data_IF_595083192691
#
_entry.id   IF_595083192691
#
_cell.length_a   1.000
_cell.length_b   1.000
_cell.length_c   1.000
_cell.angle_alpha   90.00
_cell.angle_beta   90.00
_cell.angle_gamma   90.00
#
_symmetry.space_group_name_H-M   'P 1'
#
loop_
_entity.id
_entity.type
_entity.pdbx_description
1 polymer ?
#
# COMPACT_ATOMS: atom_id res chain seq x y z
N UNK A 1 9.43 -17.66 -44.83
CA UNK A 1 8.25 -18.21 -44.49
C UNK A 1 7.92 -17.87 -42.58
N UNK A 2 7.29 -16.79 -42.39
CA UNK A 2 6.99 -16.23 -40.87
C UNK A 2 6.24 -17.03 -40.18
N UNK A 3 6.82 -17.27 -39.15
CA UNK A 3 6.55 -17.83 -37.71
C UNK A 3 5.78 -16.89 -37.08
N UNK A 4 4.60 -16.96 -37.24
CA UNK A 4 3.67 -15.77 -36.02
C UNK A 4 3.60 -17.04 -34.84
N UNK A 5 4.52 -16.18 -33.99
CA UNK A 5 4.03 -16.55 -32.29
C UNK A 5 3.04 -16.33 -32.24
N UNK A 6 1.88 -16.61 -32.27
CA UNK A 6 0.82 -16.81 -31.33
C UNK A 6 0.73 -15.84 -30.26
N UNK A 7 0.67 -14.09 -30.14
CA UNK A 7 0.08 -13.82 -28.37
C UNK A 7 -0.82 -14.27 -28.16
N UNK A 8 -0.45 -15.52 -26.96
CA UNK A 8 -2.01 -15.96 -26.28
C UNK A 8 -2.11 -14.76 -25.09
N UNK A 9 -3.10 -14.03 -25.42
CA UNK A 9 -3.70 -13.60 -24.02
C UNK A 9 -3.81 -14.31 -22.80
N UNK A 10 -3.22 -13.96 -22.20
CA UNK A 10 -2.84 -14.14 -20.70
C UNK A 10 -4.36 -13.67 -19.70
N UNK A 11 -5.16 -14.72 -19.16
CA UNK A 11 -6.34 -14.50 -18.88
C UNK A 11 -6.25 -15.26 -17.02
N UNK A 12 -6.07 -14.32 -16.07
CA UNK A 12 -6.30 -14.09 -15.11
C UNK A 12 -7.40 -13.79 -14.42
N UNK A 13 -7.23 -14.20 -13.20
CA UNK A 13 -8.61 -14.09 -12.04
C UNK A 13 -8.66 -12.79 -11.67
N UNK A 14 -7.89 -11.69 -11.95
CA UNK A 14 -8.22 -10.67 -11.94
C UNK A 14 -8.48 -9.79 -13.12
N UNK A 15 -8.26 -10.34 -14.04
CA UNK A 15 -9.28 -9.89 -15.42
C UNK A 15 -10.52 -10.45 -15.57
N UNK A 16 -11.08 -11.43 -15.00
CA UNK A 16 -11.75 -11.91 -15.74
C UNK A 16 -13.04 -11.53 -15.44
N UNK A 17 -13.39 -10.38 -14.76
CA UNK A 17 -14.55 -8.89 -14.61
C UNK A 17 -14.66 -8.45 -15.29
N UNK A 18 -13.89 -8.18 -16.12
CA UNK A 18 -13.18 -7.25 -16.87
C UNK A 18 -12.83 -7.29 -18.35
N UNK A 19 -13.84 -8.14 -19.31
CA UNK A 19 -13.64 -8.77 -20.48
C UNK A 19 -15.60 -8.36 -21.39
N UNK A 20 -15.48 -7.33 -21.69
CA UNK A 20 -16.28 -6.50 -22.19
C UNK A 20 -16.29 -7.16 -23.13
N UNK A 21 -17.41 -7.53 -24.17
CA UNK A 21 -17.40 -7.57 -25.52
C UNK A 21 -17.86 -6.23 -26.47
N UNK A 22 -18.33 -5.15 -25.65
CA UNK A 22 -18.69 -3.68 -26.19
C UNK A 22 -17.63 -2.92 -25.96
N UNK A 23 -15.96 -3.55 -25.33
CA UNK A 23 -15.39 -2.76 -24.81
C UNK A 23 -14.79 -1.50 -26.22
N UNK A 24 -14.92 -0.64 -25.58
CA UNK A 24 -13.84 0.08 -26.82
C UNK A 24 -12.07 0.84 -26.42
N UNK A 25 -11.80 0.20 -25.49
CA UNK A 25 -10.47 -0.19 -24.88
C UNK A 25 -10.12 -1.43 -24.50
N UNK A 26 -8.23 -1.68 -24.40
CA UNK A 26 -7.64 -2.71 -24.16
C UNK A 26 -6.82 -2.01 -23.67
N UNK A 27 -6.56 -2.40 -21.96
CA UNK A 27 -5.46 -2.38 -21.36
C UNK A 27 -4.66 -3.69 -21.33
N UNK A 28 -3.45 -3.12 -21.35
CA UNK A 28 -2.40 -4.26 -21.08
C UNK A 28 -1.44 -4.05 -19.90
N UNK A 29 -1.34 -4.89 -19.27
CA UNK A 29 -0.70 -4.24 -18.00
C UNK A 29 1.13 -4.81 -17.87
N UNK A 30 1.82 -4.36 -17.16
CA UNK A 30 2.78 -4.84 -17.23
C UNK A 30 3.99 -5.94 -17.29
N UNK A 31 2.39 -6.93 -16.73
CA UNK A 31 2.63 -8.79 -16.01
C UNK A 31 2.11 -9.72 -17.98
N UNK A 32 1.64 -8.62 -18.75
CA UNK A 32 1.17 -8.89 -20.16
C UNK A 32 -0.46 -9.50 -19.92
N UNK A 33 -1.33 -8.74 -18.67
CA UNK A 33 -2.44 -9.08 -18.63
C UNK A 33 -3.31 -8.19 -19.60
N UNK A 34 -4.47 -8.74 -19.98
CA UNK A 34 -5.07 -7.78 -20.58
C UNK A 34 -6.69 -7.22 -19.68
N UNK A 35 -7.20 -6.43 -20.13
CA UNK A 35 -8.63 -5.61 -19.47
C UNK A 35 -9.52 -4.91 -20.76
N UNK A 36 -10.17 -5.67 -20.81
CA UNK A 36 -11.27 -5.14 -22.11
C UNK A 36 -12.24 -4.33 -21.69
N UNK A 37 -11.82 -2.98 -21.87
CA UNK A 37 -13.53 -2.03 -20.68
C UNK A 37 -13.88 -0.63 -21.54
N UNK A 38 -14.41 0.11 -21.29
CA UNK A 38 -14.91 1.16 -21.59
C UNK A 38 -14.16 2.56 -21.38
N UNK A 39 -13.51 2.88 -22.21
CA UNK A 39 -12.62 4.22 -22.09
C UNK A 39 -13.09 5.14 -21.06
N UNK A 40 -14.45 5.57 -21.15
CA UNK A 40 -15.31 6.79 -19.70
C UNK A 40 -14.72 6.02 -18.53
N UNK A 41 -15.21 5.05 -18.19
CA UNK A 41 -14.71 4.87 -16.66
C UNK A 41 -13.20 5.17 -16.44
N UNK A 42 -12.35 4.86 -17.01
CA UNK A 42 -10.81 5.62 -16.77
C UNK A 42 -10.73 7.53 -16.75
N UNK A 43 -11.40 7.83 -17.84
CA UNK A 43 -11.65 9.13 -18.17
C UNK A 43 -12.32 9.78 -16.92
N UNK A 44 -12.94 9.29 -16.78
CA UNK A 44 -13.93 9.60 -15.59
C UNK A 44 -13.63 9.92 -14.22
N UNK A 45 -12.26 8.91 -13.79
CA UNK A 45 -11.84 9.22 -12.72
C UNK A 45 -10.40 9.79 -12.85
N UNK A 46 -9.52 10.18 -13.98
CA UNK A 46 -8.24 10.39 -13.87
C UNK A 46 -8.32 11.29 -15.19
N UNK A 47 -7.47 12.85 -14.75
CA UNK A 47 -7.23 13.64 -16.06
C UNK A 47 -6.41 13.26 -16.79
N UNK A 48 -5.37 12.59 -16.87
CA UNK A 48 -4.21 11.81 -17.14
C UNK A 48 -4.70 10.90 -18.05
N UNK A 49 -5.43 9.84 -17.96
CA UNK A 49 -5.76 8.98 -18.62
C UNK A 49 -7.01 9.78 -19.87
N UNK A 50 -7.86 10.55 -19.22
CA UNK A 50 -8.22 11.83 -19.94
C UNK A 50 -7.86 11.94 -21.17
N UNK A 51 -6.56 12.42 -20.88
CA UNK A 51 -5.43 13.32 -22.41
C UNK A 51 -5.13 12.33 -22.72
N UNK A 52 -4.67 11.38 -22.36
CA UNK A 52 -3.75 9.97 -22.98
C UNK A 52 -4.75 9.57 -24.16
N UNK A 53 -6.24 9.56 -23.62
CA UNK A 53 -7.08 9.11 -24.46
C UNK A 53 -7.70 9.85 -25.32
N UNK A 54 -7.23 11.33 -25.10
CA UNK A 54 -7.68 12.41 -26.19
C UNK A 54 -6.80 12.69 -27.45
N UNK A 55 -5.67 12.26 -27.25
CA UNK A 55 -4.52 12.44 -27.98
C UNK A 55 -4.81 11.14 -29.15
N UNK A 56 -4.95 9.67 -28.50
CA UNK A 56 -5.29 8.60 -29.59
C UNK A 56 -6.07 8.86 -29.93
N UNK A 57 -6.28 9.05 -31.41
CA UNK A 57 -7.29 9.02 -32.34
C UNK A 57 -7.50 7.87 -33.26
N UNK A 58 -8.03 6.38 -32.66
CA UNK A 58 -8.36 5.85 -33.51
C UNK A 58 -9.18 4.37 -33.05
N UNK A 59 -9.65 3.68 -33.81
CA UNK A 59 -10.41 2.04 -33.40
C UNK A 59 -9.49 0.99 -32.69
N UNK A 60 -10.07 0.64 -31.70
CA UNK A 60 -9.43 -0.20 -30.36
C UNK A 60 -7.95 0.00 -30.39
N UNK A 61 -8.07 0.79 -29.70
CA UNK A 61 -6.63 1.65 -28.78
C UNK A 61 -6.18 0.48 -27.51
N UNK A 62 -4.65 0.13 -27.77
CA UNK A 62 -4.29 -0.64 -26.73
C UNK A 62 -3.08 0.31 -25.69
N UNK A 63 -3.79 0.54 -24.50
CA UNK A 63 -3.16 1.09 -23.24
C UNK A 63 -2.59 0.68 -22.78
N UNK A 64 -0.88 0.28 -23.24
CA UNK A 64 -0.10 -0.03 -22.53
C UNK A 64 0.38 0.17 -21.11
N UNK A 65 0.26 -0.72 -19.86
CA UNK A 65 1.06 -0.28 -18.89
C UNK A 65 2.04 -0.88 -18.85
N UNK A 66 3.65 -0.38 -18.27
CA UNK A 66 4.62 -0.31 -18.59
C UNK A 66 5.90 -0.70 -16.76
N UNK A 67 5.09 -0.07 -15.57
CA UNK A 67 5.58 -0.33 -14.72
C UNK A 67 5.30 -1.10 -14.06
N UNK A 68 6.69 -1.88 -13.82
CA UNK A 68 6.68 -3.47 -13.00
C UNK A 68 6.37 -3.45 -11.51
N UNK A 69 6.14 -2.18 -11.35
CA UNK A 69 6.40 -1.95 -9.25
C UNK A 69 4.77 -2.09 -9.28
N UNK A 70 4.28 -1.16 -10.16
CA UNK A 70 2.55 -1.20 -9.39
C UNK A 70 1.37 -1.58 -10.77
N UNK A 71 1.97 -1.48 -11.94
CA UNK A 71 0.73 -1.47 -13.02
C UNK A 71 0.81 -2.94 -13.51
N UNK A 72 0.63 -4.21 -12.25
CA UNK A 72 0.20 -5.23 -12.67
C UNK A 72 -1.04 -5.47 -12.46
N UNK A 73 -1.45 -6.80 -13.27
CA UNK A 73 -2.47 -6.90 -13.37
C UNK A 73 -3.60 -7.35 -11.87
N UNK A 74 -3.01 -7.45 -10.61
CA UNK A 74 -3.83 -7.20 -9.23
C UNK A 74 -3.97 -6.05 -9.28
N UNK A 75 -3.15 -5.15 -9.67
CA UNK A 75 -3.52 -3.71 -8.86
C UNK A 75 -4.49 -3.12 -10.03
N UNK A 76 -4.50 -3.05 -11.31
CA UNK A 76 -4.89 -2.47 -11.89
C UNK A 76 -6.96 -3.21 -12.24
N UNK A 77 -6.89 -4.54 -11.93
CA UNK A 77 -7.91 -4.94 -11.14
C UNK A 77 -9.10 -4.66 -10.01
N UNK A 78 -8.25 -4.28 -9.31
CA UNK A 78 -8.86 -3.41 -8.04
C UNK A 78 -9.35 -2.11 -8.11
N UNK A 79 -8.10 -1.49 -9.66
CA UNK A 79 -8.78 0.00 -9.69
C UNK A 79 -9.90 0.18 -10.37
N UNK A 80 -9.63 -0.96 -11.46
CA UNK A 80 -11.11 -1.14 -11.89
C UNK A 80 -12.55 -1.62 -11.11
N UNK A 81 -12.34 -2.10 -10.29
CA UNK A 81 -13.51 -2.08 -9.46
C UNK A 81 -14.03 -0.86 -9.17
N UNK A 82 -13.22 -0.04 -8.16
CA UNK A 82 -13.58 1.24 -8.01
C UNK A 82 -14.15 1.80 -8.98
N UNK A 83 -13.62 2.07 -10.26
CA UNK A 83 -13.81 2.42 -11.70
C UNK A 83 -15.08 2.32 -12.51
N UNK A 84 -16.00 0.86 -11.46
CA UNK A 84 -17.22 0.44 -12.12
C UNK A 84 -17.63 0.57 -11.13
N UNK A 85 -17.66 1.60 -9.86
CA UNK A 85 -18.76 1.10 -8.62
C UNK A 85 -19.25 -0.17 -8.02
N UNK A 86 -17.88 -0.73 -8.33
CA UNK A 86 -17.60 -2.61 -7.40
C UNK A 86 -16.83 -1.97 -6.14
N UNK A 87 -17.43 -2.57 -4.88
CA UNK A 87 -16.46 -2.85 -3.60
C UNK A 87 -15.36 -2.99 -3.53
N UNK A 88 -14.59 -2.26 -3.25
CA UNK A 88 -12.99 -3.03 -2.99
C UNK A 88 -12.86 -4.31 -1.92
N UNK A 89 -12.24 -5.01 -2.21
CA UNK A 89 -11.82 -5.86 -1.32
C UNK A 89 -11.16 -5.26 0.06
N UNK A 90 -11.52 -6.21 0.91
CA UNK A 90 -10.81 -5.86 2.34
C UNK A 90 -8.88 -6.57 1.85
N UNK A 91 -8.20 -5.82 2.19
CA UNK A 91 -7.27 -6.55 2.76
C UNK A 91 -6.95 -7.95 3.24
N UNK A 92 -6.67 -8.75 2.19
CA UNK A 92 -6.36 -10.25 2.42
C UNK A 92 -5.12 -10.43 3.71
N UNK A 93 -5.31 -11.13 4.83
CA UNK A 93 -4.22 -11.96 5.83
C UNK A 93 -3.47 -10.81 6.27
N UNK A 94 -3.97 -9.41 6.51
CA UNK A 94 -3.63 -8.14 6.94
C UNK A 94 -2.36 -7.67 6.14
N UNK A 95 -2.44 -7.99 5.05
CA UNK A 95 -1.62 -7.24 3.81
C UNK A 95 -2.03 -6.13 3.72
N UNK A 96 -0.68 -4.96 3.56
CA UNK A 96 -0.98 -3.66 3.00
C UNK A 96 -0.53 -3.25 1.40
N UNK A 97 0.68 -4.37 0.66
CA UNK A 97 1.76 -3.84 -0.12
C UNK A 97 0.14 -3.63 -1.57
N UNK A 98 -0.45 -4.44 -1.69
CA UNK A 98 -1.67 -4.26 -2.82
C UNK A 98 -2.64 -3.33 -2.76
N UNK A 99 -2.55 -2.26 -1.76
CA UNK A 99 -3.09 -0.92 -1.63
C UNK A 99 -1.72 -0.38 -1.43
N UNK A 100 -0.71 -0.25 -1.32
CA UNK A 100 0.39 0.52 -1.41
C UNK A 100 0.64 0.67 -2.92
N UNK A 101 0.58 -0.33 -3.90
CA UNK A 101 0.77 -0.57 -5.33
C UNK A 101 -0.56 0.41 -5.87
N UNK A 102 -1.65 0.45 -5.53
CA UNK A 102 -3.23 0.98 -5.98
C UNK A 102 -2.64 2.45 -5.27
N UNK A 103 -1.92 2.90 -4.42
CA UNK A 103 -2.09 4.33 -4.32
C UNK A 103 -1.52 4.87 -4.95
N UNK A 104 0.25 4.10 -5.33
CA UNK A 104 1.20 4.71 -5.99
C UNK A 104 0.52 4.45 -7.59
N UNK A 105 -0.49 3.69 -8.00
CA UNK A 105 -1.01 3.63 -9.59
C UNK A 105 -2.22 5.16 -9.46
N UNK A 106 -2.84 5.33 -8.20
CA UNK A 106 -3.57 6.20 -8.42
C UNK A 106 -2.74 7.66 -8.21
N UNK A 107 -1.73 7.78 -7.79
CA UNK A 107 -1.13 8.82 -7.76
C UNK A 107 -0.14 9.28 -8.96
N UNK A 108 0.32 8.27 -9.69
CA UNK A 108 0.72 8.13 -10.92
C UNK A 108 -0.51 9.14 -12.05
N UNK A 109 -1.52 8.59 -12.24
CA UNK A 109 -2.58 8.73 -12.63
C UNK A 109 -3.61 9.86 -12.91
N UNK A 110 -3.27 10.50 -11.33
CA UNK A 110 -3.60 11.59 -10.89
C UNK A 110 -5.45 11.03 -10.22
N UNK A 111 -5.84 9.97 -9.76
CA UNK A 111 -7.02 10.03 -9.12
C UNK A 111 -7.40 10.37 -7.68
N UNK A 112 -7.77 11.02 -7.32
CA UNK A 112 -8.02 11.72 -6.31
C UNK A 112 -9.38 11.57 -5.84
N UNK A 113 -10.35 11.17 -6.60
CA UNK A 113 -11.28 10.44 -5.81
C UNK A 113 -11.36 9.11 -5.50
N UNK A 114 -10.07 8.11 -6.09
CA UNK A 114 -10.04 7.16 -5.67
C UNK A 114 -9.39 7.01 -4.04
N UNK A 115 -7.95 8.04 -4.18
CA UNK A 115 -7.40 8.07 -2.93
C UNK A 115 -8.08 8.43 -1.48
N UNK A 116 -9.45 9.62 -1.67
CA UNK A 116 -10.44 9.77 -0.83
C UNK A 116 -11.12 8.79 -0.80
N UNK A 117 -11.14 7.85 -1.08
CA UNK A 117 -12.23 6.73 -1.01
C UNK A 117 -11.35 5.54 -0.49
N UNK A 118 -9.95 5.63 -0.74
CA UNK A 118 -9.03 3.91 0.28
C UNK A 118 -8.56 5.03 1.62
N UNK A 119 -8.62 6.37 1.53
CA UNK A 119 -8.47 7.02 3.12
C UNK A 119 -9.57 6.39 3.88
N UNK A 120 -10.76 6.70 3.51
CA UNK A 120 -12.13 6.13 4.38
C UNK A 120 -11.91 4.58 4.19
N UNK A 121 -11.63 3.73 3.43
CA UNK A 121 -11.57 2.04 3.20
C UNK A 121 -10.60 2.08 4.68
N UNK A 122 -9.27 2.69 4.71
CA UNK A 122 -7.90 2.32 5.49
C UNK A 122 -8.76 2.23 7.03
N UNK A 123 -9.38 3.05 7.52
CA UNK A 123 -10.46 3.22 8.64
C UNK A 123 -11.46 2.60 9.09
N UNK A 124 -12.08 2.32 8.12
CA UNK A 124 -13.11 0.76 8.33
C UNK A 124 -12.70 -0.57 8.11
N UNK A 125 -11.46 -0.65 7.71
CA UNK A 125 -10.97 -2.12 7.34
C UNK A 125 -9.71 -2.15 8.74
N UNK A 126 -9.35 -1.13 9.11
CA UNK A 126 -9.04 -1.53 10.56
C UNK A 126 -10.14 -1.62 11.95
N UNK A 127 -11.29 -1.00 11.59
CA UNK A 127 -12.30 -1.22 12.40
C UNK A 127 -12.60 -2.58 12.32
N UNK A 128 -12.98 -3.42 11.32
CA UNK A 128 -13.19 -4.35 10.86
C UNK A 128 -11.75 -5.47 11.44
N UNK A 129 -10.96 -5.27 11.89
CA UNK A 129 -9.99 -6.36 11.97
C UNK A 129 -9.05 -6.43 10.85
N UNK A 130 -9.12 -6.02 9.73
CA UNK A 130 -8.41 -6.16 8.28
C UNK A 130 -7.51 -5.50 8.29
N UNK A 131 -7.20 -4.48 9.28
CA UNK A 131 -5.34 -4.43 9.06
C UNK A 131 -5.17 -4.41 10.87
N UNK A 132 -3.34 -4.64 10.79
CA UNK A 132 -3.04 -3.53 11.93
C UNK A 132 -2.51 -2.58 12.00
N UNK A 133 -2.13 -1.58 13.02
CA UNK A 133 -1.39 -0.65 13.27
C UNK A 133 -0.62 -0.48 12.49
N UNK A 134 0.43 -1.28 12.19
CA UNK A 134 1.50 -0.73 11.19
C UNK A 134 1.06 -0.63 9.81
N UNK A 135 0.19 -1.83 9.41
CA UNK A 135 -0.15 -1.25 8.23
C UNK A 135 -1.24 -0.01 7.91
N UNK A 136 -1.92 0.60 9.02
CA UNK A 136 -2.51 1.76 8.98
C UNK A 136 -1.31 3.33 9.05
N UNK A 137 -0.43 2.88 9.37
CA UNK A 137 0.69 3.99 9.70
C UNK A 137 1.37 3.70 8.14
N UNK A 138 1.47 2.59 7.46
CA UNK A 138 2.14 2.67 6.03
C UNK A 138 1.05 3.13 4.93
N UNK A 139 -0.07 2.99 5.17
CA UNK A 139 -1.15 3.25 4.54
C UNK A 139 -1.55 4.94 4.42
N UNK A 140 -1.05 5.19 5.36
CA UNK A 140 -1.23 6.48 6.03
C UNK A 140 -0.14 7.60 5.21
N UNK A 141 0.97 7.26 5.45
CA UNK A 141 1.65 7.96 4.33
C UNK A 141 2.25 7.60 3.23
N UNK A 142 1.75 6.73 3.00
CA UNK A 142 1.28 6.25 1.28
C UNK A 142 0.55 7.16 0.44
N UNK A 143 -0.57 7.77 0.95
CA UNK A 143 -1.96 8.25 0.91
C UNK A 143 -1.37 10.08 1.32
N UNK A 144 -0.38 10.18 2.01
CA UNK A 144 0.15 11.24 2.29
C UNK A 144 -0.93 12.30 3.40
N UNK A 145 -1.50 11.26 4.51
CA UNK A 145 -2.62 11.38 5.12
C UNK A 145 -1.89 11.20 6.94
N UNK A 146 -1.25 12.38 7.34
CA UNK A 146 -0.50 12.25 8.53
C UNK A 146 -1.61 11.43 9.40
N UNK A 147 -2.93 12.19 9.72
CA UNK A 147 -4.46 11.68 10.29
C UNK A 147 -4.35 10.55 10.51
N UNK A 148 -4.16 9.45 9.39
CA UNK A 148 -4.00 7.85 9.43
C UNK A 148 -2.74 7.52 10.23
N UNK A 149 -1.51 8.29 9.85
CA UNK A 149 -0.38 7.84 11.06
C UNK A 149 -0.14 7.34 12.03
N UNK A 150 -0.81 8.76 12.45
CA UNK A 150 -1.47 9.27 14.01
C UNK A 150 -2.21 8.49 14.39
N UNK A 151 -3.14 7.67 13.86
CA UNK A 151 -4.24 6.70 14.35
C UNK A 151 -3.49 5.67 14.28
N UNK A 152 -3.00 5.15 13.23
CA UNK A 152 -1.98 3.80 13.20
C UNK A 152 -1.50 3.67 14.76
N UNK A 153 -0.20 4.76 15.04
CA UNK A 153 0.45 4.91 16.35
C UNK A 153 -0.20 5.42 16.91
N UNK A 154 -1.32 5.72 17.55
CA UNK A 154 -2.40 5.80 18.66
C UNK A 154 -2.98 4.38 18.88
N UNK A 155 -2.90 3.15 18.17
CA UNK A 155 -3.96 2.48 18.83
C UNK A 155 -2.56 1.18 18.43
N UNK A 156 -1.63 1.13 18.19
CA UNK A 156 -0.32 0.17 18.55
C UNK A 156 -0.02 -0.72 18.96
N UNK A 157 -0.78 -0.68 20.21
CA UNK A 157 -1.02 -1.61 21.68
C UNK A 157 0.30 -2.19 21.81
N UNK A 158 -0.35 -3.81 21.56
CA UNK A 158 0.57 -4.78 22.02
C UNK A 158 0.90 -5.58 20.59
N UNK A 159 0.79 -4.91 19.41
CA UNK A 159 0.98 -5.38 18.52
C UNK A 159 2.78 -5.61 18.08
N UNK A 160 3.59 -6.47 18.09
CA UNK A 160 4.73 -7.07 17.83
C UNK A 160 4.70 -8.02 16.78
N UNK A 161 6.22 -8.23 16.61
CA UNK A 161 6.52 -8.50 15.85
C UNK A 161 6.43 -10.55 16.13
N UNK A 162 5.83 -11.41 15.37
CA UNK A 162 5.84 -12.59 16.45
C UNK A 162 6.32 -14.07 15.27
N UNK A 163 6.87 -14.94 15.72
CA UNK A 163 6.79 -16.15 14.75
C UNK A 163 5.88 -16.77 13.79
N UNK A 164 6.37 -16.66 12.40
CA UNK A 164 5.52 -17.30 11.74
C UNK A 164 4.79 -18.33 11.61
N UNK A 165 5.29 -19.65 12.04
CA UNK A 165 5.16 -21.05 12.52
C UNK A 165 5.29 -21.78 13.75
N UNK A 166 4.31 -22.96 14.11
CA UNK A 166 4.65 -23.68 15.05
C UNK A 166 5.92 -24.42 15.12
N UNK A 167 6.74 -24.11 13.96
CA UNK A 167 8.00 -25.30 13.65
C UNK A 167 9.22 -25.07 13.60
N UNK A 168 9.49 -23.38 14.34
CA UNK A 168 10.95 -23.52 14.44
C UNK A 168 11.57 -23.82 15.72
N UNK A 169 13.06 -24.14 14.79
CA UNK A 169 13.56 -24.69 16.22
C UNK A 169 14.33 -23.53 17.58
N UNK A 170 14.80 -24.09 18.62
CA UNK A 170 15.18 -22.92 19.37
C UNK A 170 16.14 -22.06 18.96
N UNK A 171 17.41 -23.21 18.40
CA UNK A 171 18.36 -21.99 17.44
C UNK A 171 17.55 -20.78 16.81
N UNK A 172 16.70 -21.50 15.85
CA UNK A 172 16.11 -20.38 14.84
C UNK A 172 15.71 -19.22 15.84
N UNK A 173 14.74 -19.28 17.21
CA UNK A 173 14.27 -18.54 17.89
C UNK A 173 15.13 -17.74 18.36
N UNK A 174 16.66 -17.98 18.48
CA UNK A 174 17.13 -17.18 19.47
C UNK A 174 17.79 -16.22 18.24
N UNK A 175 18.28 -16.91 16.97
CA UNK A 175 18.42 -16.08 15.52
C UNK A 175 17.34 -14.79 15.44
N UNK A 176 16.41 -15.00 15.44
CA UNK A 176 14.87 -14.53 14.93
C UNK A 176 15.05 -13.25 16.36
N UNK A 177 16.04 -13.03 17.56
CA UNK A 177 16.08 -11.97 18.42
C UNK A 177 17.19 -11.30 17.90
N UNK A 178 17.83 -11.94 16.97
CA UNK A 178 19.40 -10.98 16.51
C UNK A 178 18.91 -10.00 16.23
N UNK A 179 19.00 -8.52 16.98
CA UNK A 179 18.84 -7.26 16.24
C UNK A 179 19.64 -6.92 15.10
N UNK A 180 21.35 -8.13 15.17
CA UNK A 180 21.57 -7.38 13.78
C UNK A 180 21.15 -8.52 12.32
N UNK A 181 20.02 -9.25 12.28
CA UNK A 181 19.36 -9.69 11.19
C UNK A 181 19.11 -8.53 10.45
N UNK A 182 19.46 -8.10 9.17
CA UNK A 182 18.30 -7.46 8.33
C UNK A 182 17.44 -7.68 7.48
N UNK A 183 17.37 -8.89 7.45
CA UNK A 183 16.37 -9.56 6.14
C UNK A 183 15.07 -9.73 7.32
N UNK A 184 14.96 -10.16 8.20
CA UNK A 184 13.86 -10.52 9.25
C UNK A 184 13.65 -9.42 10.28
N UNK A 185 12.34 -8.72 10.20
CA UNK A 185 12.12 -8.31 11.90
C UNK A 185 12.55 -8.65 13.02
N UNK A 186 13.06 -7.92 14.29
CA UNK A 186 13.04 -9.11 15.02
C UNK A 186 12.01 -8.85 16.34
N UNK A 187 12.19 -10.30 16.63
CA UNK A 187 10.95 -10.44 17.27
C UNK A 187 10.78 -9.96 18.61
N UNK A 188 9.09 -9.77 19.06
CA UNK A 188 9.21 -8.90 20.20
C UNK A 188 9.15 -7.62 20.45
N UNK A 189 9.72 -7.25 19.42
CA UNK A 189 10.13 -5.53 19.07
C UNK A 189 8.21 -5.39 18.66
N UNK A 190 7.69 -4.30 18.88
CA UNK A 190 6.85 -3.54 18.43
C UNK A 190 6.75 -3.02 16.81
N UNK A 191 6.10 -3.63 16.05
CA UNK A 191 5.80 -3.31 14.56
C UNK A 191 6.01 -1.98 14.44
N UNK A 192 5.80 -0.92 15.03
CA UNK A 192 6.45 0.59 15.25
C UNK A 192 7.55 0.77 15.44
N UNK A 193 8.38 0.50 16.20
CA UNK A 193 9.69 0.30 16.76
C UNK A 193 10.24 0.52 15.34
N UNK A 194 11.04 1.89 14.68
CA UNK A 194 12.33 1.90 13.63
C UNK A 194 13.60 0.74 13.11
N UNK A 195 13.76 0.18 14.90
CA UNK A 195 15.10 -0.71 15.54
C UNK A 195 14.45 -2.21 15.08
N UNK A 196 13.07 -2.72 15.10
CA UNK A 196 12.59 -3.65 14.67
C UNK A 196 12.41 -4.22 13.26
N UNK A 197 11.78 -3.30 12.48
CA UNK A 197 11.93 -3.26 11.11
C UNK A 197 12.78 -4.04 10.60
N UNK A 198 12.90 -4.39 9.28
CA UNK A 198 13.80 -5.04 8.32
C UNK A 198 14.25 -4.07 7.74
N UNK A 199 15.60 -4.41 6.47
CA UNK A 199 16.33 -3.11 6.22
C UNK A 199 14.84 -2.74 4.70
N UNK A 200 14.32 -3.25 4.44
CA UNK A 200 13.73 -2.73 3.22
C UNK A 200 12.82 -1.96 3.67
N UNK A 201 11.53 -2.59 5.01
CA UNK A 201 10.61 -1.88 5.56
C UNK A 201 10.91 -0.26 5.52
N UNK A 202 12.18 -0.65 6.48
CA UNK A 202 12.77 0.79 7.20
C UNK A 202 13.10 1.71 5.99
N UNK A 203 14.18 1.20 4.86
CA UNK A 203 14.13 2.16 3.75
C UNK A 203 12.78 2.70 3.03
N UNK A 204 11.85 1.88 2.87
CA UNK A 204 10.81 2.51 2.23
C UNK A 204 9.96 3.39 3.03
N UNK A 205 10.14 3.86 4.31
CA UNK A 205 9.19 4.63 5.03
C UNK A 205 10.15 6.17 4.59
N UNK A 206 9.23 7.13 3.74
CA UNK A 206 10.40 8.16 3.45
C UNK A 206 10.87 9.11 4.53
N UNK A 207 11.51 9.55 4.37
CA UNK A 207 12.48 10.35 5.25
C UNK A 207 11.60 11.58 6.43
N UNK A 208 10.47 12.53 5.60
CA UNK A 208 9.70 13.15 6.43
C UNK A 208 8.67 12.45 7.52
N UNK A 209 8.48 11.02 6.98
CA UNK A 209 7.91 10.48 8.16
C UNK A 209 8.39 9.68 9.14
N UNK A 210 10.24 9.05 8.44
CA UNK A 210 10.83 7.81 9.22
C UNK A 210 10.81 8.91 10.62
N UNK A 211 12.05 9.90 9.95
CA UNK A 211 12.89 10.90 11.24
C UNK A 211 11.83 11.36 12.16
N UNK A 212 10.07 11.52 12.04
CA UNK A 212 9.47 11.82 12.93
C UNK A 212 8.88 10.73 13.85
N UNK A 213 9.15 9.29 13.16
CA UNK A 213 8.99 8.05 13.99
C UNK A 213 10.07 7.65 14.52
N UNK A 214 11.11 7.78 14.60
CA UNK A 214 12.14 7.26 15.02
C UNK A 214 12.40 8.07 16.37
N UNK A 215 12.25 9.65 16.16
CA UNK A 215 12.42 10.59 17.01
C UNK A 215 11.13 10.47 18.79
N UNK A 216 10.01 10.36 17.83
CA UNK A 216 8.69 9.70 18.78
C UNK A 216 9.05 8.40 19.58
N UNK A 217 9.59 7.35 18.78
CA UNK A 217 9.97 6.35 19.36
C UNK A 217 10.89 6.33 20.69
N UNK A 218 11.61 6.70 20.34
CA UNK A 218 13.21 6.83 20.58
C UNK A 218 13.33 6.61 22.82
N UNK A 219 13.42 5.61 23.24
CA UNK A 219 13.56 4.91 24.37
C UNK A 219 11.67 5.44 25.07
N UNK A 220 11.32 5.62 24.23
CA UNK A 220 9.42 5.34 24.58
C UNK A 220 9.14 4.15 25.00
N UNK A 221 9.40 3.08 23.31
CA UNK A 221 9.02 1.82 23.57
C UNK A 221 9.29 0.82 24.89
N UNK A 222 8.88 0.20 25.20
CA UNK A 222 8.86 -0.78 26.67
C UNK A 222 8.88 -2.39 25.93
N UNK A 223 10.22 -2.54 25.06
CA UNK A 223 9.35 -4.12 24.56
C UNK A 223 10.02 -5.13 25.62
N UNK A 224 8.68 -6.24 25.19
CA UNK A 224 8.63 -7.10 26.05
C UNK A 224 7.33 -6.32 27.42
N UNK A 225 6.93 -5.51 27.41
CA UNK A 225 5.74 -4.84 28.36
C UNK A 225 5.39 -3.79 26.89
N UNK A 226 5.29 -3.87 26.24
CA UNK A 226 4.16 -3.01 24.71
C UNK A 226 2.98 -2.66 25.77
N UNK A 227 2.16 -3.02 26.72
CA UNK A 227 1.06 -2.46 27.07
C UNK A 227 1.27 -1.78 28.43
N UNK A 228 2.67 -1.16 28.90
CA UNK A 228 2.86 -0.11 29.20
C UNK A 228 3.68 0.88 28.40
N UNK A 229 3.64 0.65 27.35
CA UNK A 229 4.20 1.81 25.97
C UNK A 229 2.80 3.05 26.50
N UNK A 230 3.22 4.67 26.36
CA UNK A 230 2.29 5.53 26.05
C UNK A 230 2.34 5.91 24.61
N UNK A 231 1.95 5.06 23.80
CA UNK A 231 1.30 5.16 22.35
C UNK A 231 0.68 6.27 21.90
N UNK A 232 -0.15 6.85 22.94
CA UNK A 232 -1.40 8.23 22.51
C UNK A 232 0.12 9.31 22.39
N UNK A 233 0.71 8.97 23.86
CA UNK A 233 1.91 10.45 23.77
C UNK A 233 2.72 10.16 22.38
N UNK A 234 3.62 9.13 22.25
CA UNK A 234 4.48 8.70 21.20
C UNK A 234 3.54 9.49 19.66
N UNK A 235 2.37 8.87 19.85
CA UNK A 235 1.45 10.00 18.21
C UNK A 235 1.40 11.72 18.19
N UNK A 236 1.39 11.85 19.56
CA UNK A 236 1.66 13.06 19.89
C UNK A 236 2.50 13.70 19.97
N UNK A 237 3.96 13.36 20.05
CA UNK A 237 5.34 13.77 19.93
C UNK A 237 5.21 13.41 18.10
N UNK A 238 5.21 12.30 17.61
CA UNK A 238 5.11 12.13 16.51
C UNK A 238 4.66 13.04 15.30
N UNK A 239 3.10 13.36 15.51
CA UNK A 239 2.29 14.43 15.40
C UNK A 239 3.09 16.10 15.03
N UNK A 240 3.87 16.60 16.20
CA UNK A 240 4.16 17.79 16.48
C UNK A 240 6.00 17.69 16.00
N UNK A 241 6.84 16.68 15.98
CA UNK A 241 8.20 16.52 15.04
C UNK A 241 7.65 16.66 13.79
N UNK A 242 6.64 15.89 12.89
CA UNK A 242 6.03 15.78 11.57
C UNK A 242 5.67 17.46 11.31
N UNK A 243 4.83 18.14 11.98
CA UNK A 243 4.49 19.67 11.90
C UNK A 243 5.34 20.24 11.38
N UNK A 244 7.07 19.99 12.47
CA UNK A 244 8.32 20.76 12.41
C UNK A 244 8.53 20.33 11.17
N UNK A 245 8.87 19.11 10.88
CA UNK A 245 10.02 19.01 9.50
C UNK A 245 9.02 19.26 8.02
N UNK A 246 7.44 19.23 8.04
CA UNK A 246 7.46 19.68 6.72
C UNK A 246 6.90 20.93 6.70
N UNK A 247 7.53 21.99 7.35
CA UNK A 247 7.27 23.66 7.30
C UNK A 247 5.93 24.00 7.89
N UNK A 248 5.18 23.19 8.74
CA UNK A 248 3.67 24.04 9.75
C UNK A 248 4.37 24.84 10.99
N UNK A 249 5.80 24.80 10.74
CA UNK A 249 6.14 25.48 12.04
C UNK A 249 5.68 27.11 12.58
N UNK A 250 4.68 27.75 12.89
CA UNK A 250 4.73 28.97 13.82
C UNK A 250 5.63 28.66 15.01
N UNK A 251 7.16 28.94 14.73
CA UNK A 251 7.42 28.92 15.50
C UNK A 251 7.48 30.78 16.43
#
# INVERSE_FOLDING_TARGET
MTDKTKNQILFDDHSRDFQFEDSDVTIRTSDDVTFKIHRFHLMAVSAVFRDMMAIGKGQNEELCLTDESFEDASTIGKFLYFCYGKSLPAPATKEHTPYQKLINLCNKYECPGVLAHLEALVYKWYIEDCLCPRNVFVLGYSLNQPELAIYGITHAGNWQWSETSMDITEAEKTKSKDCTAVISSVIGCSALDPSGLTYHDFADIPDAWKFPLVRATWGKIKDGELSKTDWKKIAEDFERIFKMVNGDSTC
#
